data_IF_260627729433
#
_entry.id   IF_260627729433
#
_cell.length_a   1.000
_cell.length_b   1.000
_cell.length_c   1.000
_cell.angle_alpha   90.00
_cell.angle_beta   90.00
_cell.angle_gamma   90.00
#
_symmetry.space_group_name_H-M   'P 1'
#
loop_
_entity.id
_entity.type
_entity.pdbx_description
1 polymer ?
#
# COMPACT_ATOMS: atom_id res chain seq x y z
N UNK A 1 -12.48 4.40 -15.06
CA UNK A 1 -11.26 3.31 -14.21
C UNK A 1 -10.19 2.41 -15.07
N UNK A 2 -10.19 2.43 -16.12
CA UNK A 2 -9.52 1.83 -17.04
C UNK A 2 -8.44 2.90 -17.77
N UNK A 3 -8.71 3.97 -17.86
CA UNK A 3 -7.67 5.15 -18.01
C UNK A 3 -7.32 6.02 -16.71
N UNK A 4 -7.67 5.79 -15.46
CA UNK A 4 -7.19 6.34 -14.38
C UNK A 4 -6.30 5.42 -13.73
N UNK A 5 -5.94 3.69 -14.22
CA UNK A 5 -5.42 2.80 -13.95
C UNK A 5 -3.98 3.33 -14.99
N UNK A 6 -3.60 3.53 -15.82
CA UNK A 6 -2.77 3.92 -16.72
C UNK A 6 -1.88 5.45 -16.21
N UNK A 7 -3.07 6.11 -15.13
CA UNK A 7 -2.86 8.11 -15.01
C UNK A 7 -2.14 7.69 -13.69
N UNK A 8 -2.14 6.71 -12.96
CA UNK A 8 -2.34 6.61 -11.56
C UNK A 8 -1.18 7.02 -10.92
N UNK A 9 0.05 7.13 -11.80
CA UNK A 9 0.99 8.29 -11.04
C UNK A 9 1.54 9.56 -11.50
N UNK A 10 0.51 10.22 -12.47
CA UNK A 10 1.20 10.87 -13.02
C UNK A 10 0.89 12.25 -11.95
N UNK A 11 -0.07 12.45 -10.95
CA UNK A 11 -0.04 13.01 -10.12
C UNK A 11 1.76 13.74 -9.01
N UNK A 12 1.98 12.35 -8.61
CA UNK A 12 3.18 12.21 -8.01
C UNK A 12 4.50 12.04 -9.02
N UNK A 13 4.52 11.84 -10.70
CA UNK A 13 5.41 11.47 -10.88
C UNK A 13 6.04 12.40 -11.83
N UNK A 14 5.18 13.32 -11.82
CA UNK A 14 5.24 13.95 -13.11
C UNK A 14 4.87 15.65 -13.01
N UNK A 15 4.84 16.09 -13.74
CA UNK A 15 4.46 18.02 -13.83
C UNK A 15 2.86 18.10 -14.08
N UNK A 16 1.77 16.58 -14.37
CA UNK A 16 0.68 16.55 -14.69
C UNK A 16 -0.19 17.42 -13.48
N UNK A 17 -1.34 18.04 -13.64
CA UNK A 17 -1.88 18.82 -12.83
C UNK A 17 -3.59 18.39 -12.87
N UNK A 18 -4.50 18.00 -11.80
CA UNK A 18 -5.40 17.46 -11.52
C UNK A 18 -6.36 18.08 -12.44
N UNK A 19 -6.24 19.48 -12.91
CA UNK A 19 -7.03 20.60 -13.55
C UNK A 19 -6.49 19.71 -15.28
N UNK A 20 -5.74 19.56 -15.49
CA UNK A 20 -4.99 18.99 -16.76
C UNK A 20 -5.99 17.26 -17.15
N UNK A 21 -5.77 17.00 -15.98
CA UNK A 21 -6.62 15.32 -16.07
C UNK A 21 -8.15 15.51 -16.07
N UNK A 22 -8.49 16.53 -15.71
CA UNK A 22 -10.10 16.64 -15.90
C UNK A 22 -10.55 17.18 -17.24
N UNK A 23 -9.39 18.53 -17.65
CA UNK A 23 -10.04 18.66 -19.26
C UNK A 23 -9.70 17.54 -20.05
N UNK A 24 -8.82 16.76 -20.13
CA UNK A 24 -8.11 15.69 -20.84
C UNK A 24 -9.24 14.39 -20.75
N UNK A 25 -9.26 13.80 -19.73
CA UNK A 25 -10.10 12.48 -19.31
C UNK A 25 -11.86 12.65 -18.70
N UNK A 26 -11.78 14.34 -18.19
CA UNK A 26 -13.18 13.98 -17.68
C UNK A 26 -12.57 14.12 -15.75
N UNK A 27 -13.86 14.81 -15.20
CA UNK A 27 -13.59 14.70 -13.83
C UNK A 27 -13.58 13.35 -13.32
N UNK A 28 -14.35 12.37 -13.62
CA UNK A 28 -14.72 10.98 -13.21
C UNK A 28 -12.65 10.10 -12.81
N UNK A 29 -12.45 10.12 -13.84
CA UNK A 29 -10.87 9.94 -14.12
C UNK A 29 -9.79 10.81 -12.95
N UNK A 30 -9.91 11.93 -13.04
CA UNK A 30 -9.21 13.10 -12.63
C UNK A 30 -9.33 12.65 -10.57
N UNK A 31 -10.37 12.72 -10.43
CA UNK A 31 -10.83 12.11 -9.43
C UNK A 31 -10.18 10.81 -8.50
N UNK A 32 -10.44 9.94 -9.89
CA UNK A 32 -9.80 8.43 -9.16
C UNK A 32 -8.43 8.45 -8.91
N UNK A 33 -7.31 9.26 -9.48
CA UNK A 33 -6.30 9.70 -9.85
C UNK A 33 -5.67 10.76 -8.23
N UNK A 34 -6.60 11.69 -8.65
CA UNK A 34 -6.28 11.93 -7.19
C UNK A 34 -6.28 11.37 -5.77
N UNK A 35 -7.68 10.48 -5.97
CA UNK A 35 -7.47 9.03 -4.59
C UNK A 35 -6.63 8.18 -4.46
N UNK A 36 -5.92 7.69 -5.63
CA UNK A 36 -4.80 6.93 -5.90
C UNK A 36 -3.60 8.25 -5.06
N UNK A 37 -3.39 8.94 -5.30
CA UNK A 37 -1.84 9.98 -5.29
C UNK A 37 -1.92 9.75 -3.88
N UNK A 38 -0.48 9.76 -3.22
CA UNK A 38 -0.19 9.75 -2.01
C UNK A 38 -0.15 12.14 -1.63
N UNK A 39 -1.01 11.77 -1.18
CA UNK A 39 -1.08 13.34 -0.09
C UNK A 39 0.71 13.97 0.56
N UNK A 40 1.03 15.18 0.11
CA UNK A 40 2.60 15.83 0.46
C UNK A 40 2.42 15.28 1.94
N UNK A 41 3.32 14.70 2.46
CA UNK A 41 3.26 14.97 4.02
C UNK A 41 4.93 15.00 4.51
N UNK A 42 5.07 16.40 5.36
CA UNK A 42 5.88 17.07 6.44
C UNK A 42 6.49 16.11 7.26
N UNK A 43 5.77 15.15 7.41
CA UNK A 43 6.80 14.16 8.24
C UNK A 43 7.53 13.27 7.75
N UNK A 44 9.38 13.68 8.68
CA UNK A 44 10.29 12.95 8.29
C UNK A 44 10.33 11.52 8.77
N UNK A 45 9.78 11.57 9.49
CA UNK A 45 9.76 9.87 9.78
C UNK A 45 8.68 9.08 9.03
N UNK A 46 8.87 7.89 8.65
CA UNK A 46 8.87 7.31 7.56
C UNK A 46 7.34 6.06 7.94
N UNK A 47 7.11 6.04 9.32
CA UNK A 47 6.04 5.28 9.83
C UNK A 47 5.28 6.69 10.10
N UNK A 48 5.67 7.39 10.48
CA UNK A 48 4.19 8.66 10.85
C UNK A 48 3.88 9.28 8.73
N UNK A 49 4.95 9.22 7.88
CA UNK A 49 4.57 9.16 6.29
C UNK A 49 4.10 8.02 6.34
N UNK A 50 4.08 7.13 6.31
CA UNK A 50 2.55 5.34 6.24
C UNK A 50 1.89 5.50 6.26
N UNK A 51 1.46 6.25 8.13
CA UNK A 51 0.01 6.28 8.81
C UNK A 51 -0.77 6.91 7.65
N UNK A 52 -0.43 7.81 7.47
CA UNK A 52 -0.52 9.05 6.70
C UNK A 52 -1.08 8.64 5.84
N UNK A 53 -0.27 8.25 4.82
CA UNK A 53 -0.63 7.93 3.10
C UNK A 53 -1.61 6.54 3.20
N UNK A 54 -1.68 5.63 4.33
CA UNK A 54 -2.55 4.30 5.10
C UNK A 54 -4.20 5.37 5.02
N UNK A 55 -4.04 6.20 6.02
CA UNK A 55 -5.47 7.09 6.36
C UNK A 55 -6.37 7.79 5.34
N UNK A 56 -4.93 8.59 4.30
CA UNK A 56 -5.50 8.92 2.82
C UNK A 56 -6.05 7.36 2.10
N UNK A 57 -5.63 6.28 2.02
CA UNK A 57 -6.04 5.16 1.50
C UNK A 57 -7.20 4.62 1.86
N UNK A 58 -7.51 4.45 3.24
CA UNK A 58 -8.73 4.05 3.56
C UNK A 58 -10.31 5.07 3.30
N UNK A 59 -9.87 6.37 2.64
CA UNK A 59 -10.79 7.04 2.00
C UNK A 59 -11.24 6.91 0.83
N UNK A 60 -10.41 6.14 -0.63
CA UNK A 60 -10.54 5.74 -1.87
C UNK A 60 -11.79 4.69 -1.70
N UNK A 61 -12.57 5.47 -2.79
CA UNK A 61 -13.69 5.05 -3.69
C UNK A 61 -13.19 3.28 -3.43
N UNK A 62 -14.70 2.20 -4.24
CA UNK A 62 -14.28 0.90 -4.48
C UNK A 62 -13.47 0.84 -5.89
N UNK A 63 -13.75 1.47 -6.91
CA UNK A 63 -12.73 1.89 -7.85
C UNK A 63 -11.46 2.21 -7.93
N UNK A 64 -11.49 2.99 -7.21
CA UNK A 64 -9.77 3.68 -6.47
C UNK A 64 -9.05 2.21 -5.56
N UNK A 65 -10.23 1.89 -4.80
CA UNK A 65 -9.58 0.80 -4.32
C UNK A 65 -8.93 -0.49 -5.07
N UNK A 66 -9.43 -0.95 -6.25
CA UNK A 66 -9.72 -1.74 -7.27
C UNK A 66 -8.54 -2.01 -8.11
N UNK A 67 -7.81 -0.47 -8.28
CA UNK A 67 -6.73 -0.05 -8.91
C UNK A 67 -5.00 -0.09 -8.15
N UNK A 68 -5.70 0.19 -7.10
CA UNK A 68 -4.45 0.14 -5.59
C UNK A 68 -4.42 -0.96 -5.63
N UNK A 69 -5.12 -1.90 -5.69
CA UNK A 69 -4.99 -3.68 -5.63
C UNK A 69 -3.79 -3.73 -6.69
N UNK A 70 -4.24 -3.27 -7.71
CA UNK A 70 -3.56 -3.70 -9.04
C UNK A 70 -2.20 -3.51 -9.23
N UNK A 71 -1.95 -2.38 -8.78
CA UNK A 71 -0.54 -1.59 -8.13
C UNK A 71 -0.33 -2.27 -7.57
N UNK A 72 -0.63 -3.05 -6.45
CA UNK A 72 0.16 -3.47 -5.21
C UNK A 72 1.12 -4.80 -5.84
N UNK A 73 0.14 -5.35 -6.74
CA UNK A 73 0.22 -6.90 -7.11
C UNK A 73 1.23 -6.90 -8.46
N UNK A 74 1.39 -5.59 -9.50
CA UNK A 74 2.47 -5.76 -10.11
C UNK A 74 3.75 -5.01 -9.35
N UNK A 75 4.08 -4.21 -8.76
CA UNK A 75 4.93 -3.39 -7.84
C UNK A 75 5.43 -4.67 -6.53
N UNK A 76 4.57 -5.36 -6.22
CA UNK A 76 5.10 -6.53 -5.52
C UNK A 76 6.06 -7.36 -6.08
N UNK A 77 5.45 -7.60 -7.12
CA UNK A 77 6.28 -8.71 -7.96
C UNK A 77 7.63 -8.18 -8.26
N UNK A 78 7.51 -7.07 -8.59
CA UNK A 78 9.07 -6.54 -9.49
C UNK A 78 9.87 -6.34 -7.76
N UNK A 79 9.91 -5.86 -6.89
CA UNK A 79 10.36 -5.34 -5.86
C UNK A 79 10.95 -6.67 -4.61
N UNK A 80 10.18 -7.80 -4.84
CA UNK A 80 10.49 -8.70 -4.18
C UNK A 80 11.85 -9.79 -4.93
N UNK A 81 11.38 -9.37 -6.14
CA UNK A 81 12.67 -10.53 -7.28
C UNK A 81 14.04 -9.14 -7.33
N UNK A 82 13.81 -7.81 -7.70
CA UNK A 82 14.70 -6.97 -7.55
C UNK A 82 15.47 -6.38 -6.95
N UNK A 83 14.77 -5.69 -5.73
CA UNK A 83 14.93 -5.55 -4.51
C UNK A 83 14.97 -6.09 -3.02
N UNK A 84 15.55 -6.91 -2.91
CA UNK A 84 15.65 -7.99 -1.69
C UNK A 84 15.58 -7.15 -0.26
N UNK A 85 16.74 -6.16 -0.27
CA UNK A 85 17.32 -5.25 1.05
C UNK A 85 15.53 -4.50 1.61
N UNK A 86 14.84 -3.82 0.53
CA UNK A 86 13.92 -2.92 0.68
C UNK A 86 12.38 -4.01 0.98
N UNK A 87 12.29 -5.29 0.29
CA UNK A 87 11.15 -5.91 0.17
C UNK A 87 10.69 -6.12 1.43
N UNK A 88 11.57 -6.39 2.84
CA UNK A 88 10.35 -6.71 3.80
C UNK A 88 9.68 -5.69 4.39
N UNK A 89 10.17 -4.71 4.22
CA UNK A 89 9.83 -3.10 4.62
C UNK A 89 8.63 -2.86 3.64
N UNK A 90 8.74 -2.88 2.55
CA UNK A 90 7.68 -3.04 1.33
C UNK A 90 6.40 -3.45 1.75
N UNK A 91 6.73 -5.08 1.79
CA UNK A 91 5.82 -5.74 2.16
C UNK A 91 5.02 -6.02 3.01
N UNK A 92 5.47 -5.10 4.70
CA UNK A 92 4.48 -4.73 5.43
C UNK A 92 3.75 -3.98 5.02
N UNK A 93 4.46 -2.39 4.65
CA UNK A 93 3.79 -1.25 4.69
C UNK A 93 2.10 -1.98 3.56
N UNK A 94 2.70 -2.99 2.53
CA UNK A 94 1.72 -3.15 1.22
C UNK A 94 0.42 -4.03 2.14
N UNK A 95 1.35 -4.96 3.01
CA UNK A 95 0.06 -5.80 3.92
C UNK A 95 -0.61 -4.83 4.70
N UNK A 96 -0.31 -3.94 5.00
CA UNK A 96 -1.36 -2.94 6.15
C UNK A 96 -2.08 -2.19 5.13
N UNK A 97 -1.43 -1.73 4.11
CA UNK A 97 -2.31 -0.94 3.15
C UNK A 97 -3.51 -2.06 2.76
N UNK A 98 -3.08 -3.33 2.17
CA UNK A 98 -4.13 -4.07 1.52
C UNK A 98 -5.46 -4.71 2.65
N UNK A 99 -4.82 -4.08 4.02
CA UNK A 99 -6.18 -4.29 5.07
C UNK A 99 -7.13 -3.23 4.77
N UNK A 100 -6.65 -2.32 4.10
CA UNK A 100 -7.90 -0.81 4.01
C UNK A 100 -8.55 -1.15 2.46
N UNK A 101 -8.51 -1.77 1.86
CA UNK A 101 -8.71 -1.97 0.29
C UNK A 101 -10.07 -2.79 -0.02
N UNK A 102 -10.56 -3.32 1.39
CA UNK A 102 -12.17 -4.12 1.60
C UNK A 102 -12.93 -4.33 0.45
N UNK A 103 -13.23 -2.85 -0.13
CA UNK A 103 -13.94 -2.47 -1.28
C UNK A 103 -13.67 -2.88 -2.56
N UNK A 104 -12.39 -3.21 -2.72
CA UNK A 104 -11.85 -3.35 -4.37
C UNK A 104 -12.31 -4.46 -5.03
N UNK A 105 -11.58 -4.96 -5.80
CA UNK A 105 -12.29 -6.57 -6.21
C UNK A 105 -11.71 -7.33 -5.68
N UNK A 106 -12.78 -8.23 -5.27
CA UNK A 106 -12.22 -9.51 -4.32
C UNK A 106 -11.35 -10.61 -4.46
N UNK A 107 -11.16 -10.77 -5.43
CA UNK A 107 -9.91 -11.38 -6.57
C UNK A 107 -8.66 -11.06 -6.99
N UNK A 108 -8.79 -9.71 -7.20
CA UNK A 108 -7.56 -9.13 -6.71
C UNK A 108 -7.25 -8.96 -5.29
N UNK A 109 -7.45 -8.52 -4.53
CA UNK A 109 -7.48 -8.68 -3.10
C UNK A 109 -7.00 -9.93 -2.84
N UNK A 110 -7.35 -11.12 -3.27
CA UNK A 110 -7.32 -12.03 -2.97
C UNK A 110 -5.87 -12.69 -3.08
N UNK A 111 -5.87 -12.37 -4.33
CA UNK A 111 -4.64 -12.52 -5.36
C UNK A 111 -2.98 -11.87 -4.79
N UNK A 112 -3.47 -10.43 -4.25
CA UNK A 112 -2.63 -9.68 -3.46
C UNK A 112 -2.23 -10.25 -2.00
N UNK A 113 -2.90 -10.51 -1.46
CA UNK A 113 -2.51 -11.06 -0.29
C UNK A 113 -2.24 -12.05 0.04
N UNK A 114 -2.57 -13.29 -1.07
CA UNK A 114 -1.62 -14.33 -1.41
C UNK A 114 -0.14 -14.06 -1.58
N UNK A 115 0.19 -13.44 -2.36
CA UNK A 115 1.39 -13.11 -3.02
C UNK A 115 2.63 -12.41 -2.42
N UNK A 116 2.02 -11.35 -1.10
CA UNK A 116 2.45 -10.47 -0.21
C UNK A 116 2.88 -11.60 1.21
N UNK A 117 2.11 -12.68 1.30
CA UNK A 117 2.19 -13.73 2.34
C UNK A 117 3.14 -14.60 1.84
N UNK A 118 3.32 -15.05 0.42
CA UNK A 118 4.14 -16.07 -0.12
C UNK A 118 5.33 -15.34 -0.05
N UNK A 119 5.75 -13.90 -0.65
CA UNK A 119 6.62 -13.23 -0.57
C UNK A 119 7.59 -13.26 0.94
N UNK A 120 6.55 -13.00 1.75
CA UNK A 120 6.74 -12.48 3.62
C UNK A 120 7.71 -14.17 3.87
N UNK A 121 7.06 -15.38 3.54
CA UNK A 121 7.59 -16.51 3.17
C UNK A 121 9.01 -17.24 2.86
N UNK A 122 8.75 -16.66 1.74
CA UNK A 122 10.17 -16.35 0.74
C UNK A 122 11.07 -15.71 1.40
N UNK A 123 11.09 -14.70 1.91
CA UNK A 123 11.72 -14.12 3.02
C UNK A 123 12.59 -14.54 4.30
N UNK A 124 11.68 -15.44 4.75
CA UNK A 124 12.02 -16.30 6.00
C UNK A 124 12.39 -17.50 5.98
N UNK A 125 12.75 -17.44 4.14
CA UNK A 125 13.55 -18.87 4.33
C UNK A 125 15.08 -18.40 3.55
N UNK A 126 15.66 -19.57 3.20
CA UNK A 126 17.15 -19.01 3.27
C UNK A 126 17.01 -18.70 1.45
N UNK A 127 17.71 -17.72 1.03
CA UNK A 127 19.58 -17.33 1.61
C UNK A 127 18.68 -16.05 2.58
N UNK A 128 18.07 -15.28 2.87
CA UNK A 128 17.54 -14.16 3.96
C UNK A 128 17.21 -14.16 4.91
N UNK A 129 16.58 -15.25 5.69
CA UNK A 129 16.29 -15.81 6.76
C UNK A 129 15.90 -14.93 7.98
N UNK A 130 14.84 -13.99 7.33
CA UNK A 130 13.60 -13.01 8.06
C UNK A 130 13.40 -13.84 8.82
N UNK A 131 13.41 -13.22 10.10
CA UNK A 131 12.22 -14.16 11.31
C UNK A 131 10.86 -13.78 11.08
N UNK A 132 10.21 -14.34 10.87
CA UNK A 132 8.85 -13.90 11.04
C UNK A 132 8.33 -13.15 12.57
N UNK A 133 9.36 -13.20 13.73
CA UNK A 133 8.90 -11.76 14.56
C UNK A 133 9.14 -10.82 14.47
N UNK A 134 10.43 -10.56 13.17
CA UNK A 134 10.85 -9.56 12.79
C UNK A 134 9.74 -8.51 12.12
N UNK A 135 9.18 -8.98 11.49
CA UNK A 135 8.00 -8.79 10.31
C UNK A 135 6.95 -8.08 11.40
N UNK A 136 6.61 -8.93 11.99
CA UNK A 136 5.44 -8.64 13.61
C UNK A 136 5.93 -7.69 14.23
N UNK A 137 7.21 -7.63 14.55
CA UNK A 137 7.03 -6.54 15.44
C UNK A 137 7.50 -4.99 14.51
N UNK A 138 7.79 -5.09 13.41
CA UNK A 138 8.10 -3.84 12.77
C UNK A 138 6.85 -3.47 12.08
N UNK A 139 6.06 -4.21 12.30
CA UNK A 139 4.37 -4.10 11.68
C UNK A 139 3.43 -3.32 12.91
N UNK A 140 3.98 -3.38 13.90
CA UNK A 140 3.55 -2.97 15.14
C UNK A 140 4.01 -1.20 15.17
N UNK A 141 4.66 -0.52 14.71
CA UNK A 141 5.09 0.77 14.79
C UNK A 141 4.51 1.05 13.80
N UNK A 142 3.72 0.55 13.15
CA UNK A 142 2.66 1.32 12.31
C UNK A 142 1.14 1.30 12.90
N UNK A 143 0.57 0.73 13.83
CA UNK A 143 -0.32 0.91 14.33
C UNK A 143 -0.31 1.38 15.35
N UNK A 144 -1.83 2.85 15.64
CA UNK A 144 -1.25 3.34 16.95
C UNK A 144 -1.80 2.98 17.76
N UNK A 145 -1.15 2.84 19.15
CA UNK A 145 -1.60 2.30 20.61
C UNK A 145 -2.87 2.04 20.62
N UNK A 146 -4.15 2.08 20.36
CA UNK A 146 -5.05 1.88 20.26
C UNK A 146 -5.69 0.54 19.45
N UNK A 147 -4.64 0.03 18.70
CA UNK A 147 -4.98 -1.45 18.27
C UNK A 147 -3.38 -2.00 18.96
N UNK A 148 -2.50 -1.84 19.37
CA UNK A 148 -2.12 -2.29 20.13
C UNK A 148 -2.62 -3.09 21.85
N UNK A 149 -3.52 -4.22 21.39
CA UNK A 149 -4.16 -4.30 22.63
C UNK A 149 -3.43 -4.42 23.96
N UNK A 150 -3.80 -3.88 25.04
CA UNK A 150 -2.95 -4.17 26.61
C UNK A 150 -2.73 -5.66 26.76
N UNK A 151 -1.61 -5.89 27.00
CA UNK A 151 -1.30 -6.91 27.61
C UNK A 151 -2.22 -7.70 28.67
N UNK A 152 -2.69 -8.75 28.87
CA UNK A 152 -2.92 -9.07 30.62
C UNK A 152 -2.36 -8.98 31.06
N UNK A 153 -2.58 -8.19 32.24
CA UNK A 153 -1.66 -7.96 33.62
C UNK A 153 -1.89 -9.34 34.53
N UNK A 154 -0.46 -9.85 34.19
CA UNK A 154 -0.47 -10.90 34.83
C UNK A 154 -0.59 -11.08 36.38
N UNK A 155 -1.55 -11.44 37.07
CA UNK A 155 -1.78 -11.68 38.51
C UNK A 155 -1.28 -12.90 38.89
#
# INVERSE_FOLDING_TARGET
MLAAAWLHDTLEDTPTTAHQLQQLFGQEVAMLVEMLTNPPCRAQDRVQRTQFRLQHTAKASPNAQTIKIADIIDNTRDIVDNDPDFAPIYLIEKKLQLRLLRHGDPLLWQQANKQITQAILRLSAPPFNIPSRWFRHRARQYLSDREAGTPPKQR
#
